data_IF_631848976308
#
_entry.id   IF_631848976308
#
_cell.length_a   1.000
_cell.length_b   1.000
_cell.length_c   1.000
_cell.angle_alpha   90.00
_cell.angle_beta   90.00
_cell.angle_gamma   90.00
#
_symmetry.space_group_name_H-M   'P 1'
#
loop_
_entity.id
_entity.type
_entity.pdbx_description
1 polymer ?
#
# COMPACT_ATOMS: atom_id res chain seq x y z
N UNK A 1 -2.44 -21.37 -5.23
CA UNK A 1 -1.42 -20.76 -4.68
C UNK A 1 -1.22 -19.17 -5.31
N UNK A 2 -0.81 -18.85 -6.84
CA UNK A 2 -1.09 -18.23 -7.30
C UNK A 2 -2.31 -16.90 -7.44
N UNK A 3 -2.97 -17.38 -6.76
CA UNK A 3 -4.78 -16.72 -7.28
C UNK A 3 -5.08 -16.11 -5.70
N UNK A 4 -4.58 -16.99 -4.84
CA UNK A 4 -4.63 -16.26 -3.11
C UNK A 4 -3.49 -14.77 -3.39
N UNK A 5 -2.71 -15.27 -3.99
CA UNK A 5 -1.72 -14.02 -3.70
C UNK A 5 -1.72 -12.74 -4.35
N UNK A 6 -2.46 -12.60 -5.49
CA UNK A 6 -3.27 -11.89 -6.51
C UNK A 6 -4.40 -11.33 -6.06
N UNK A 7 -4.91 -11.85 -5.32
CA UNK A 7 -6.30 -11.48 -4.16
C UNK A 7 -5.70 -10.58 -3.31
N UNK A 8 -4.56 -11.12 -2.17
CA UNK A 8 -4.21 -10.36 -1.53
C UNK A 8 -3.58 -8.90 -1.93
N UNK A 9 -2.54 -9.00 -2.68
CA UNK A 9 -2.25 -7.59 -3.60
C UNK A 9 -3.26 -6.80 -3.99
N UNK A 10 -4.21 -7.24 -4.44
CA UNK A 10 -5.37 -6.44 -4.19
C UNK A 10 -6.22 -5.84 -3.46
N UNK A 11 -6.13 -6.32 -2.28
CA UNK A 11 -6.52 -5.80 -0.87
C UNK A 11 -5.70 -5.05 -0.19
N UNK A 12 -4.51 -4.62 -0.72
CA UNK A 12 -3.47 -3.89 0.00
C UNK A 12 -4.29 -2.32 0.14
N UNK A 13 -4.44 -1.60 1.26
CA UNK A 13 -5.19 -0.39 1.55
C UNK A 13 -4.37 0.81 0.58
N UNK A 14 -3.39 0.86 0.20
CA UNK A 14 -2.16 2.04 -0.29
C UNK A 14 -3.11 1.84 -1.61
N UNK A 15 -3.26 0.65 -2.46
CA UNK A 15 -3.59 0.41 -3.65
C UNK A 15 -4.87 0.73 -3.97
N UNK A 16 -5.50 0.60 -3.07
CA UNK A 16 -7.23 0.88 -3.25
C UNK A 16 -7.12 2.22 -3.26
N UNK A 17 -6.91 2.56 -2.22
CA UNK A 17 -6.80 4.29 -1.77
C UNK A 17 -6.78 5.34 -3.42
N UNK A 18 -5.46 4.78 -4.31
CA UNK A 18 -4.85 5.05 -5.44
C UNK A 18 -6.28 4.66 -6.18
N UNK A 19 -6.38 3.72 -6.39
CA UNK A 19 -7.51 3.35 -7.45
C UNK A 19 -8.86 3.85 -7.23
N UNK A 20 -9.83 4.45 -5.92
CA UNK A 20 -10.45 5.01 -5.70
C UNK A 20 -10.33 6.46 -5.99
N UNK A 21 -9.34 7.17 -5.43
CA UNK A 21 -8.92 8.28 -6.28
C UNK A 21 -8.54 8.56 -8.13
N UNK A 22 -8.50 7.50 -8.66
CA UNK A 22 -8.14 7.43 -9.69
C UNK A 22 -6.64 7.88 -10.24
N UNK A 23 -5.84 7.66 -9.35
CA UNK A 23 -4.23 8.06 -9.30
C UNK A 23 -3.43 7.18 -9.74
N UNK A 24 -2.63 6.75 -10.54
CA UNK A 24 -1.51 5.77 -10.99
C UNK A 24 -0.39 5.79 -9.88
N UNK A 25 0.22 4.99 -9.64
CA UNK A 25 1.26 4.99 -8.58
C UNK A 25 2.26 6.09 -9.00
N UNK A 26 2.77 6.29 -10.50
CA UNK A 26 3.54 7.99 -10.28
C UNK A 26 2.66 8.77 -9.82
N UNK A 27 1.62 8.97 -9.63
CA UNK A 27 0.76 10.38 -8.88
C UNK A 27 1.45 10.03 -7.51
N UNK A 28 0.63 9.10 -6.89
CA UNK A 28 0.48 8.95 -5.38
C UNK A 28 2.00 9.03 -5.13
N UNK A 29 3.19 8.66 -5.57
CA UNK A 29 4.28 8.74 -5.16
C UNK A 29 4.77 10.42 -5.61
N UNK A 30 4.50 11.29 -6.13
CA UNK A 30 4.70 12.47 -6.55
C UNK A 30 3.67 13.27 -4.92
N UNK A 31 2.94 12.59 -4.61
CA UNK A 31 1.76 13.51 -3.59
C UNK A 31 2.75 12.86 -2.34
N UNK A 32 2.91 11.92 -1.80
CA UNK A 32 3.75 11.32 -0.70
C UNK A 32 5.08 11.65 -0.84
N UNK A 33 6.05 11.83 -2.15
CA UNK A 33 7.19 12.60 -2.18
C UNK A 33 7.86 11.28 -2.29
N UNK A 34 8.21 10.40 -2.96
CA UNK A 34 8.80 9.14 -2.90
C UNK A 34 8.63 8.34 -4.23
N UNK A 35 10.12 7.45 -4.45
CA UNK A 35 9.89 6.84 -6.24
C UNK A 35 8.95 5.82 -6.35
N UNK A 36 8.54 6.14 -7.62
CA UNK A 36 7.45 5.17 -8.03
C UNK A 36 8.13 3.40 -7.55
N UNK A 37 8.55 3.26 -7.52
CA UNK A 37 9.20 2.05 -7.30
C UNK A 37 9.29 1.41 -5.96
N UNK A 38 9.23 2.74 -4.93
CA UNK A 38 8.61 2.74 -3.36
C UNK A 38 7.59 2.19 -3.30
N UNK A 39 6.25 3.03 -3.77
CA UNK A 39 4.79 2.71 -4.10
C UNK A 39 4.46 1.36 -4.54
N UNK A 40 5.40 0.68 -5.76
CA UNK A 40 5.45 -0.74 -6.30
C UNK A 40 5.58 -1.80 -5.15
N UNK A 41 7.18 -1.54 -4.39
CA UNK A 41 7.50 -2.20 -3.19
C UNK A 41 6.15 -2.21 -2.17
N UNK A 42 5.92 -1.09 -1.89
CA UNK A 42 4.91 -1.14 -0.89
C UNK A 42 3.59 -1.82 -1.00
N UNK A 43 2.91 -1.62 -2.30
CA UNK A 43 1.51 -2.10 -2.67
C UNK A 43 2.07 -3.92 -3.14
N UNK A 44 3.51 -3.93 -3.46
CA UNK A 44 3.40 -5.62 -3.39
C UNK A 44 3.74 -6.28 -2.22
N UNK A 45 3.71 -5.53 -1.02
CA UNK A 45 3.96 -5.97 0.60
C UNK A 45 5.32 -6.29 0.47
N UNK A 46 6.32 -6.19 -0.26
CA UNK A 46 7.94 -6.15 0.39
C UNK A 46 8.70 -5.63 1.00
N UNK A 47 8.28 -4.61 1.31
CA UNK A 47 8.32 -3.32 2.65
C UNK A 47 7.31 -2.67 2.59
N UNK A 48 7.41 -2.63 4.05
CA UNK A 48 6.21 -1.46 5.08
C UNK A 48 6.86 0.19 4.64
N UNK A 49 5.86 1.17 4.74
CA UNK A 49 6.10 2.56 5.02
C UNK A 49 6.70 2.25 6.17
N UNK A 50 7.33 3.72 6.61
CA UNK A 50 7.70 4.07 8.04
C UNK A 50 8.55 4.53 8.66
N UNK A 51 8.03 5.74 9.40
CA UNK A 51 8.82 6.70 9.45
C UNK A 51 7.70 8.28 9.13
N UNK A 52 8.37 9.03 8.38
CA UNK A 52 7.82 9.90 8.08
C UNK A 52 6.84 9.84 6.83
N UNK A 53 6.81 8.67 5.97
CA UNK A 53 6.17 7.69 4.92
C UNK A 53 4.93 7.23 5.97
N UNK A 54 4.75 6.44 7.29
CA UNK A 54 3.85 6.46 7.75
C UNK A 54 2.63 7.31 8.36
N UNK A 55 3.57 8.52 8.48
CA UNK A 55 2.89 9.91 8.81
C UNK A 55 2.18 10.36 8.03
N UNK A 56 2.97 10.20 7.01
CA UNK A 56 2.35 11.09 5.56
C UNK A 56 0.84 10.28 5.11
N UNK A 57 0.84 8.84 4.67
CA UNK A 57 -0.19 7.96 4.41
C UNK A 57 -1.28 7.76 5.04
N UNK A 58 -0.87 8.11 6.44
CA UNK A 58 -2.13 8.32 7.56
C UNK A 58 -2.64 9.89 7.61
N UNK A 59 -2.24 10.42 7.16
CA UNK A 59 -2.81 11.71 6.76
C UNK A 59 -3.81 11.71 5.50
N UNK A 60 -3.60 11.02 4.21
CA UNK A 60 -4.17 10.63 3.26
C UNK A 60 -5.20 9.62 3.33
N UNK A 61 -5.00 8.71 4.45
CA UNK A 61 -6.01 7.68 4.23
C UNK A 61 -6.39 7.12 5.77
N UNK A 62 -7.45 7.49 6.15
CA UNK A 62 -8.03 7.47 7.86
C UNK A 62 -8.03 5.81 8.25
N UNK A 63 -6.93 5.65 9.25
CA UNK A 63 -7.06 4.09 9.67
C UNK A 63 -6.12 3.32 9.14
N UNK A 64 -5.28 4.17 8.45
CA UNK A 64 -3.84 3.53 7.59
C UNK A 64 -3.26 2.54 8.42
N UNK A 65 -2.77 3.14 9.72
CA UNK A 65 -1.98 1.99 10.06
C UNK A 65 -2.39 0.44 10.31
N UNK A 66 -3.87 0.80 10.86
CA UNK A 66 -4.77 -0.53 11.28
C UNK A 66 -4.97 -1.29 10.14
N UNK A 67 -5.32 -1.16 9.06
CA UNK A 67 -5.66 -1.20 7.37
C UNK A 67 -4.56 -2.21 7.08
N UNK A 68 -3.59 -1.38 6.98
CA UNK A 68 -1.88 -1.87 7.00
C UNK A 68 -1.41 -3.13 7.76
N UNK A 69 -1.76 -2.85 8.72
CA UNK A 69 -1.28 -4.50 9.94
C UNK A 69 -1.92 -5.21 9.69
N UNK A 70 -3.34 -4.93 9.43
CA UNK A 70 -4.21 -5.84 9.13
C UNK A 70 -3.91 -6.35 7.40
N UNK A 71 -3.92 -5.87 6.37
CA UNK A 71 -3.53 -6.68 5.50
C UNK A 71 -2.31 -7.72 5.76
N UNK A 72 -1.12 -7.02 6.10
CA UNK A 72 -0.04 -7.64 6.15
C UNK A 72 0.20 -9.02 6.87
N UNK A 73 -0.76 -9.09 8.17
CA UNK A 73 -0.58 -10.41 9.00
C UNK A 73 -2.18 -11.12 8.54
N UNK A 74 -2.42 -10.92 7.58
CA UNK A 74 -3.71 -11.65 6.72
C UNK A 74 -2.68 -12.12 4.88
N UNK A 75 -1.18 -11.68 4.96
CA UNK A 75 -0.36 -12.36 3.51
C UNK A 75 -0.49 -14.41 3.80
N UNK A 76 -1.15 -14.51 2.82
CA UNK A 76 -1.25 -15.90 2.71
C UNK A 76 0.33 -16.34 2.64
N UNK A 77 0.44 -17.84 3.34
CA UNK A 77 1.61 -18.59 3.45
C UNK A 77 2.04 -19.03 2.05
N UNK A 78 3.28 -19.20 2.02
CA UNK A 78 3.98 -20.45 0.39
C UNK A 78 2.92 -21.33 0.75
#
# INVERSE_FOLDING_TARGET
>A
MKLRLQEWKKRNPLKIYRKEEGLSQPDLAAIVGVSVYTIQRWEDGAVSPSGENEVKLGKLIEGFSDQWNEWKNNKPSL
#
